data_IF_795355224766
#
_entry.id   IF_795355224766
#
_cell.length_a   1.000
_cell.length_b   1.000
_cell.length_c   1.000
_cell.angle_alpha   90.00
_cell.angle_beta   90.00
_cell.angle_gamma   90.00
#
_symmetry.space_group_name_H-M   'P 1'
#
loop_
_entity.id
_entity.type
_entity.pdbx_description
1 polymer ?
#
# COMPACT_ATOMS: atom_id res chain seq x y z
N UNK A 1 -14.69 21.19 0.71
CA UNK A 1 -13.34 20.49 1.51
C UNK A 1 -12.23 21.09 0.67
N UNK A 2 -11.22 20.53 2.03
CA UNK A 2 -9.54 20.92 1.05
C UNK A 2 -9.30 19.41 0.73
N UNK A 3 -9.08 18.74 -0.55
CA UNK A 3 -8.75 17.78 -1.06
C UNK A 3 -7.01 17.75 -0.98
N UNK A 4 -6.71 18.93 -1.32
CA UNK A 4 -5.20 18.74 -1.20
C UNK A 4 -4.69 18.67 0.84
N UNK A 5 -5.13 18.94 1.78
CA UNK A 5 -4.92 18.49 3.34
C UNK A 5 -5.14 16.87 3.39
N UNK A 6 -6.42 16.83 2.62
CA UNK A 6 -6.89 15.26 2.60
C UNK A 6 -5.52 14.25 1.46
N UNK A 7 -5.21 14.73 0.47
CA UNK A 7 -3.79 14.36 -0.12
C UNK A 7 -2.62 13.97 0.76
N UNK A 8 -2.44 15.21 1.60
CA UNK A 8 -1.33 15.58 1.96
C UNK A 8 -1.37 14.07 3.36
N UNK A 9 -2.59 14.43 4.47
CA UNK A 9 -2.46 13.57 5.15
C UNK A 9 -2.50 11.94 4.83
N UNK A 10 -2.62 11.24 3.76
CA UNK A 10 -3.05 10.30 3.26
C UNK A 10 -1.51 9.66 2.56
N UNK A 11 -0.50 11.07 2.03
CA UNK A 11 0.86 10.91 1.85
C UNK A 11 1.35 10.74 3.16
N UNK A 12 1.28 11.34 4.00
CA UNK A 12 1.79 11.32 5.49
C UNK A 12 1.69 9.71 6.05
N UNK A 13 0.50 9.41 6.17
CA UNK A 13 0.66 7.75 6.46
C UNK A 13 0.80 6.79 6.03
N UNK A 14 0.87 7.08 4.29
CA UNK A 14 1.49 6.22 3.43
C UNK A 14 3.00 6.07 3.87
N UNK A 15 3.69 7.41 4.18
CA UNK A 15 4.84 7.75 4.26
C UNK A 15 4.94 6.83 6.12
N UNK A 16 4.32 7.12 6.68
CA UNK A 16 4.59 6.27 8.51
C UNK A 16 4.87 4.79 7.84
N UNK A 17 3.74 4.52 6.89
CA UNK A 17 3.77 2.78 6.40
C UNK A 17 5.40 2.29 6.26
N UNK A 18 6.01 3.52 5.89
CA UNK A 18 7.23 3.09 4.85
C UNK A 18 8.00 3.06 6.42
N UNK A 19 8.13 4.05 7.08
CA UNK A 19 9.07 4.02 8.71
C UNK A 19 8.75 3.29 9.22
N UNK A 20 7.65 2.45 9.57
CA UNK A 20 6.93 1.48 10.39
C UNK A 20 8.56 0.37 9.82
N UNK A 21 8.04 -0.39 8.80
CA UNK A 21 9.31 -0.94 8.45
C UNK A 21 10.74 -1.05 8.33
N UNK A 22 11.03 0.57 8.36
CA UNK A 22 12.32 1.17 8.54
C UNK A 22 12.81 0.91 9.70
N UNK A 23 11.79 0.76 10.94
CA UNK A 23 12.05 1.38 12.48
C UNK A 23 12.13 -1.11 12.58
N UNK A 24 11.15 -1.25 12.47
CA UNK A 24 11.20 -2.80 12.20
C UNK A 24 12.19 -3.17 11.81
N UNK A 25 13.53 -2.99 10.74
CA UNK A 25 14.28 -3.49 9.84
C UNK A 25 15.78 -3.16 10.69
N UNK A 26 15.78 -1.98 11.39
CA UNK A 26 16.60 -1.63 12.22
C UNK A 26 16.27 -1.79 13.50
N UNK A 27 15.46 -2.54 14.21
CA UNK A 27 15.14 -2.76 15.79
C UNK A 27 14.89 -1.65 16.91
N UNK A 28 13.86 -0.57 16.43
CA UNK A 28 13.77 0.46 17.14
C UNK A 28 12.32 0.31 17.49
N UNK A 29 12.76 0.44 19.05
CA UNK A 29 11.48 0.00 19.79
C UNK A 29 11.28 1.64 21.06
N UNK A 30 10.03 1.15 21.40
CA UNK A 30 9.55 2.87 22.82
C UNK A 30 10.13 4.29 21.85
N UNK A 31 11.50 4.97 22.53
CA UNK A 31 11.82 5.97 22.20
C UNK A 31 12.57 6.51 20.93
N UNK A 32 12.87 5.50 20.48
CA UNK A 32 13.89 5.09 19.10
C UNK A 32 12.77 5.49 18.15
N UNK A 33 11.47 5.30 18.16
CA UNK A 33 10.53 5.19 17.04
C UNK A 33 10.73 6.44 16.35
N UNK A 34 10.49 6.06 15.03
CA UNK A 34 10.56 7.36 13.95
C UNK A 34 9.24 7.78 13.75
N UNK A 35 8.56 6.53 13.26
CA UNK A 35 7.24 6.03 12.53
C UNK A 35 6.56 7.19 13.47
N UNK A 36 6.15 7.61 14.62
CA UNK A 36 4.75 7.96 15.62
C UNK A 36 4.58 9.19 14.69
N UNK A 37 5.53 10.35 14.82
CA UNK A 37 5.54 11.82 14.71
C UNK A 37 4.61 11.64 13.43
N UNK A 38 4.52 10.73 12.48
CA UNK A 38 3.80 10.71 10.81
C UNK A 38 2.40 10.60 10.90
N UNK A 39 1.84 9.87 12.11
CA UNK A 39 0.20 9.94 12.24
C UNK A 39 -0.24 10.64 13.28
N UNK A 40 0.56 10.53 14.72
CA UNK A 40 0.55 11.68 15.90
C UNK A 40 -0.12 12.81 15.52
N UNK A 41 0.92 13.74 14.62
CA UNK A 41 0.54 14.81 14.45
C UNK A 41 -0.65 15.61 13.76
N UNK A 42 -1.35 14.41 12.62
CA UNK A 42 -2.52 14.39 12.08
C UNK A 42 -3.75 13.74 13.56
N UNK A 43 -3.49 13.53 14.31
CA UNK A 43 -4.06 13.08 15.74
C UNK A 43 -4.78 11.44 14.87
N UNK A 44 -3.99 10.99 14.18
CA UNK A 44 -3.92 9.41 14.47
C UNK A 44 -3.22 8.22 15.38
N UNK A 45 -3.69 7.15 15.62
CA UNK A 45 -3.08 6.22 16.11
C UNK A 45 -2.93 5.16 15.28
N UNK A 46 -1.85 3.92 15.19
CA UNK A 46 -1.69 3.15 14.87
C UNK A 46 -2.40 1.71 15.23
N UNK A 47 -3.18 1.32 14.53
CA UNK A 47 -4.17 0.04 14.64
C UNK A 47 -3.86 -1.29 14.55
N UNK A 48 -2.99 -1.39 13.64
CA UNK A 48 -2.27 -2.59 13.04
C UNK A 48 -1.48 -2.57 12.00
N UNK A 49 0.06 -3.31 11.83
CA UNK A 49 0.57 -3.41 10.59
C UNK A 49 0.09 -4.42 9.64
N UNK A 50 0.07 -4.63 8.62
CA UNK A 50 0.30 -5.27 7.39
C UNK A 50 0.90 -6.14 7.07
N UNK A 51 1.45 -7.32 7.68
CA UNK A 51 2.52 -8.21 7.83
C UNK A 51 2.28 -9.00 6.65
N UNK A 52 3.25 -9.48 5.70
CA UNK A 52 3.87 -10.15 4.76
C UNK A 52 4.33 -11.34 5.46
N UNK A 53 3.47 -12.66 5.61
CA UNK A 53 4.65 -13.93 6.59
C UNK A 53 4.79 -14.92 5.27
N UNK A 54 5.02 -14.67 3.85
CA UNK A 54 5.10 -15.78 2.97
C UNK A 54 6.57 -16.53 2.96
N UNK A 55 7.52 -16.00 3.92
CA UNK A 55 9.02 -16.82 3.90
C UNK A 55 9.09 -16.56 5.28
N UNK A 56 9.34 -17.58 6.26
CA UNK A 56 9.93 -17.53 7.81
C UNK A 56 11.43 -17.15 8.05
N UNK A 57 11.88 -16.51 6.74
CA UNK A 57 13.70 -15.52 6.56
C UNK A 57 13.42 -14.41 6.60
N UNK A 58 11.87 -14.05 5.96
CA UNK A 58 12.31 -12.41 6.24
C UNK A 58 10.39 -12.16 5.64
N UNK A 59 9.43 -11.81 6.68
CA UNK A 59 8.66 -10.86 7.56
C UNK A 59 8.88 -9.55 6.91
N UNK A 60 7.95 -8.84 6.53
CA UNK A 60 7.54 -7.70 5.94
C UNK A 60 6.51 -7.12 5.99
N UNK A 61 6.22 -5.54 6.60
CA UNK A 61 5.32 -5.16 6.86
C UNK A 61 4.85 -4.47 5.25
N UNK A 62 3.47 -4.52 4.67
CA UNK A 62 3.82 -3.61 3.55
C UNK A 62 2.68 -2.77 3.95
N UNK A 63 2.44 -2.44 4.95
CA UNK A 63 1.48 -0.97 5.37
C UNK A 63 0.87 -1.24 6.23
N UNK A 64 0.02 -0.25 7.06
CA UNK A 64 -0.51 0.01 8.06
C UNK A 64 -1.76 0.27 8.19
N UNK A 65 -2.35 0.20 9.49
CA UNK A 65 -4.22 0.28 9.38
C UNK A 65 -4.03 1.81 10.47
N UNK A 66 -4.71 2.42 10.63
CA UNK A 66 -4.88 4.01 10.83
C UNK A 66 -6.24 4.75 11.29
N UNK A 67 -6.24 4.68 12.86
CA UNK A 67 -7.58 5.40 13.02
C UNK A 67 -7.50 6.70 13.55
N UNK A 68 -8.36 7.75 13.55
CA UNK A 68 -8.59 9.00 14.13
C UNK A 68 -8.55 8.98 15.46
N UNK A 69 -8.11 9.52 16.09
CA UNK A 69 -8.39 9.63 17.44
C UNK A 69 -9.79 10.69 17.46
N UNK A 70 -10.70 10.30 17.80
CA UNK A 70 -12.03 11.30 18.01
C UNK A 70 -11.60 12.19 18.04
N UNK A 71 -11.77 13.51 17.91
CA UNK A 71 -11.99 14.47 18.24
C UNK A 71 -13.84 15.09 17.94
N UNK A 72 -14.27 15.21 19.27
CA UNK A 72 -15.38 15.41 19.44
C UNK A 72 -16.23 16.36 18.09
N UNK A 73 -17.02 15.49 17.49
CA UNK A 73 -17.66 16.41 16.20
C UNK A 73 -17.22 16.11 15.13
N UNK A 74 -16.84 15.02 14.68
CA UNK A 74 -16.33 14.50 13.12
C UNK A 74 -17.04 15.12 12.45
N UNK A 75 -16.15 16.02 11.12
CA UNK A 75 -16.86 16.36 9.99
C UNK A 75 -17.56 14.87 9.25
N UNK A 76 -18.37 14.54 8.59
CA UNK A 76 -18.76 13.30 7.80
C UNK A 76 -17.28 13.14 6.60
N UNK A 77 -16.67 14.12 6.74
CA UNK A 77 -15.73 14.20 5.51
C UNK A 77 -13.97 13.50 6.56
N UNK A 78 -13.99 13.63 7.41
CA UNK A 78 -12.92 12.65 8.18
C UNK A 78 -13.22 11.42 8.60
N UNK A 79 -11.70 10.99 7.81
CA UNK A 79 -11.89 9.34 8.00
C UNK A 79 -11.66 8.73 9.06
N UNK A 80 -12.48 8.09 9.48
CA UNK A 80 -12.51 7.35 10.79
C UNK A 80 -11.76 6.17 10.97
N UNK A 81 -11.16 5.46 10.03
CA UNK A 81 -9.78 4.83 9.77
C UNK A 81 -9.54 4.81 8.37
N UNK A 82 -7.89 5.00 8.14
CA UNK A 82 -6.92 4.42 6.70
C UNK A 82 -6.52 3.36 6.73
N UNK A 83 -6.74 2.59 5.66
CA UNK A 83 -5.34 1.81 5.25
C UNK A 83 -4.72 2.01 4.22
N UNK A 84 -3.00 2.22 4.91
CA UNK A 84 -1.70 2.60 3.96
C UNK A 84 -1.08 1.71 3.57
N UNK A 85 -0.89 1.62 2.08
CA UNK A 85 -0.14 0.70 1.56
C UNK A 85 1.43 1.01 0.75
N UNK A 86 2.60 0.84 1.50
CA UNK A 86 4.09 1.19 1.29
C UNK A 86 3.60 0.60 -0.63
N UNK A 87 5.10 1.27 -1.09
CA UNK A 87 5.70 0.73 -2.06
C UNK A 87 6.77 -0.34 -1.84
N UNK A 88 7.29 -0.78 -3.00
CA UNK A 88 9.05 -1.57 -2.47
C UNK A 88 9.63 -0.18 -2.04
N UNK A 89 10.81 -0.83 -0.70
CA UNK A 89 12.02 -0.13 -0.54
C UNK A 89 13.12 -1.15 -0.66
N UNK A 90 13.36 -2.45 -1.15
CA UNK A 90 14.78 -3.19 -1.63
C UNK A 90 14.97 -4.11 -2.85
N UNK A 91 15.79 -4.32 -3.01
CA UNK A 91 16.25 -5.74 -3.77
C UNK A 91 15.13 -7.16 -3.40
N UNK A 92 15.42 -7.15 -1.95
CA UNK A 92 14.29 -8.20 -1.56
C UNK A 92 12.75 -8.07 -1.89
N UNK A 93 12.17 -7.02 -2.45
CA UNK A 93 10.79 -6.23 -2.63
C UNK A 93 10.84 -7.08 -4.23
N UNK A 94 11.97 -7.12 -5.01
CA UNK A 94 11.80 -7.02 -6.25
C UNK A 94 12.22 -8.11 -7.10
N UNK A 95 11.69 -8.96 -5.94
CA UNK A 95 11.59 -10.64 -6.67
C UNK A 95 9.93 -10.95 -6.27
N UNK A 96 9.15 -9.78 -5.96
CA UNK A 96 7.41 -9.77 -5.61
C UNK A 96 7.46 -9.28 -6.91
N UNK A 97 7.78 -7.71 -7.28
CA UNK A 97 7.27 -6.63 -8.17
C UNK A 97 7.45 -7.28 -9.38
N UNK A 98 8.36 -8.33 -10.07
CA UNK A 98 8.37 -8.86 -12.08
C UNK A 98 7.20 -9.37 -11.94
N UNK A 99 6.95 -10.76 -11.13
CA UNK A 99 5.88 -11.47 -11.47
C UNK A 99 4.45 -11.19 -11.27
N UNK A 100 4.33 -9.86 -10.30
CA UNK A 100 3.45 -9.11 -9.96
C UNK A 100 3.10 -7.98 -11.37
N UNK A 101 3.97 -7.57 -12.08
CA UNK A 101 3.36 -6.90 -12.91
C UNK A 101 3.48 -7.95 -14.54
N UNK A 102 3.73 -8.48 -14.24
CA UNK A 102 3.86 -9.58 -15.16
C UNK A 102 2.67 -10.41 -15.45
N UNK A 103 1.81 -10.59 -14.27
CA UNK A 103 0.84 -11.49 -14.60
C UNK A 103 1.02 -12.85 -13.63
N UNK A 104 2.30 -13.06 -13.46
CA UNK A 104 2.93 -14.38 -12.97
C UNK A 104 2.84 -14.76 -11.71
N UNK A 105 2.41 -14.30 -10.86
CA UNK A 105 2.52 -14.44 -9.16
C UNK A 105 2.91 -13.73 -8.08
N UNK A 106 2.51 -14.03 -7.11
CA UNK A 106 3.00 -12.97 -5.67
C UNK A 106 2.08 -11.52 -5.68
N UNK A 107 1.36 -11.23 -6.51
CA UNK A 107 0.57 -10.06 -6.03
C UNK A 107 -0.99 -10.46 -5.22
N UNK A 108 -1.39 -11.85 -5.32
CA UNK A 108 -2.05 -12.04 -4.54
C UNK A 108 -1.95 -12.39 -2.96
N UNK A 109 -1.13 -12.06 -2.50
CA UNK A 109 -0.79 -12.41 -1.23
C UNK A 109 -0.47 -10.80 -0.56
N UNK A 110 -0.36 -9.77 -1.16
CA UNK A 110 -0.60 -8.48 -0.38
C UNK A 110 -1.81 -8.07 -0.94
N UNK A 111 -2.26 -7.92 -2.12
CA UNK A 111 -3.91 -8.03 -2.48
C UNK A 111 -4.50 -8.81 -1.17
N UNK A 112 -4.63 -10.12 -0.86
CA UNK A 112 -5.00 -10.34 -0.03
C UNK A 112 -5.43 -10.40 1.84
N UNK A 113 -4.08 -9.82 1.96
CA UNK A 113 -4.13 -9.12 3.08
C UNK A 113 -4.64 -8.27 3.25
N UNK A 114 -4.52 -6.84 2.61
CA UNK A 114 -5.41 -5.72 2.17
C UNK A 114 -6.90 -6.03 1.72
N UNK A 115 -6.99 -6.68 1.59
CA UNK A 115 -8.34 -7.29 0.71
C UNK A 115 -9.22 -7.93 2.44
N UNK A 116 -8.39 -8.86 2.99
CA UNK A 116 -9.11 -9.16 4.19
C UNK A 116 -9.36 -8.16 5.21
N UNK A 117 -7.78 -7.36 5.19
CA UNK A 117 -7.83 -5.93 6.05
C UNK A 117 -9.47 -5.17 5.98
N UNK A 118 -9.59 -5.03 4.16
CA UNK A 118 -10.41 -3.83 4.29
C UNK A 118 -12.22 -4.65 4.64
N UNK A 119 -12.34 -5.88 4.50
CA UNK A 119 -13.12 -6.71 4.63
C UNK A 119 -13.58 -6.60 5.91
N UNK A 120 -12.70 -6.80 6.94
CA UNK A 120 -12.44 -6.77 8.34
C UNK A 120 -12.96 -5.54 8.54
N UNK A 121 -12.51 -4.47 8.32
CA UNK A 121 -13.07 -3.63 8.61
C UNK A 121 -13.79 -2.68 8.40
N UNK A 122 -15.03 -3.12 7.46
CA UNK A 122 -16.41 -2.86 6.87
C UNK A 122 -17.10 -3.68 8.04
N UNK A 123 -16.82 -4.93 7.81
CA UNK A 123 -17.72 -5.94 9.03
C UNK A 123 -18.09 -5.65 10.40
N UNK A 124 -16.56 -4.32 11.18
CA UNK A 124 -16.83 -3.50 12.06
C UNK A 124 -17.44 -2.61 12.24
N UNK A 125 -16.94 -2.08 11.64
CA UNK A 125 -17.81 -0.64 11.93
C UNK A 125 -18.80 -0.03 10.59
N UNK A 126 -19.37 -0.74 9.53
CA UNK A 126 -20.16 -0.51 8.63
C UNK A 126 -19.66 -0.10 7.16
N UNK A 127 -20.72 -0.36 6.32
CA UNK A 127 -20.45 0.57 4.52
C UNK A 127 -20.59 1.76 4.87
N UNK A 128 -21.19 2.53 5.53
CA UNK A 128 -21.13 3.90 5.93
C UNK A 128 -20.05 4.47 6.56
N UNK A 129 -18.83 3.60 6.82
CA UNK A 129 -18.10 4.10 7.80
C UNK A 129 -16.87 4.69 6.45
N UNK A 130 -16.43 6.25 6.66
CA UNK A 130 -16.11 7.00 5.75
C UNK A 130 -14.06 6.44 6.33
N UNK A 131 -14.10 5.57 5.36
CA UNK A 131 -12.69 4.62 5.03
C UNK A 131 -12.05 4.95 4.33
N UNK A 132 -10.64 4.99 3.82
CA UNK A 132 -9.55 5.33 3.60
C UNK A 132 -9.11 4.18 2.86
N UNK A 133 -8.44 4.76 1.63
CA UNK A 133 -7.77 3.23 1.04
C UNK A 133 -6.37 4.29 0.41
N UNK A 134 -5.14 3.98 0.93
CA UNK A 134 -4.04 5.52 0.13
C UNK A 134 -2.56 3.85 -0.39
N UNK A 135 -2.10 4.10 -1.12
CA UNK A 135 -1.33 3.61 -1.38
C UNK A 135 0.12 4.63 -2.40
N UNK A 136 1.59 3.77 -2.48
CA UNK A 136 2.29 4.77 -2.71
C UNK A 136 3.12 3.81 -4.18
N UNK A 137 3.33 3.35 -5.36
CA UNK A 137 4.03 3.04 -6.19
C UNK A 137 3.08 1.35 -6.49
N UNK A 138 3.96 0.66 -6.13
CA UNK A 138 3.66 -0.77 -5.93
C UNK A 138 2.25 -0.63 -4.96
N UNK A 139 1.77 -0.46 -3.84
CA UNK A 139 1.28 0.16 -3.04
C UNK A 139 -0.13 0.78 -3.62
N UNK A 140 0.24 1.58 -4.38
CA UNK A 140 -1.18 2.24 -5.02
C UNK A 140 -1.77 1.59 -6.30
N UNK A 141 -0.92 1.02 -6.82
CA UNK A 141 -1.70 -0.94 -7.74
C UNK A 141 -2.24 -2.17 -6.80
N UNK A 142 -1.48 -1.95 -5.65
CA UNK A 142 -2.99 -2.56 -4.54
C UNK A 142 -3.92 -2.13 -4.46
N UNK A 143 -3.58 -1.12 -3.98
CA UNK A 143 -5.21 0.01 -3.28
C UNK A 143 -6.12 -0.07 -4.37
N UNK A 144 -5.62 0.43 -5.74
CA UNK A 144 -6.62 0.42 -6.42
C UNK A 144 -7.37 -0.96 -7.04
N UNK A 145 -6.45 -1.90 -6.96
CA UNK A 145 -7.06 -3.56 -6.83
C UNK A 145 -8.25 -3.79 -5.97
N UNK A 146 -7.61 -3.29 -4.25
CA UNK A 146 -8.70 -3.74 -3.61
C UNK A 146 -10.22 -2.42 -3.35
N UNK A 147 -10.05 -1.33 -3.77
CA UNK A 147 -10.95 -0.51 -4.05
C UNK A 147 -11.76 -0.80 -4.88
N UNK A 148 -11.15 -1.60 -6.09
CA UNK A 148 -12.34 -1.72 -7.57
C UNK A 148 -12.82 -3.39 -7.02
N UNK A 149 -12.62 -4.13 -5.90
CA UNK A 149 -13.24 -5.23 -5.43
C UNK A 149 -13.95 -4.78 -4.65
N UNK A 150 -14.12 -3.94 -4.03
CA UNK A 150 -15.02 -3.95 -2.18
C UNK A 150 -15.76 -2.50 -3.44
N UNK A 151 -15.32 -2.02 -4.17
CA UNK A 151 -16.80 -1.30 -4.71
C UNK A 151 -17.98 -2.25 -5.41
N UNK A 152 -16.93 -3.06 -6.19
CA UNK A 152 -18.10 -4.48 -7.06
C UNK A 152 -18.93 -5.32 -5.67
N UNK A 153 -18.65 -5.12 -4.30
CA UNK A 153 -19.46 -5.71 -2.96
C UNK A 153 -20.04 -4.59 -2.86
N UNK A 154 -20.29 -3.19 -3.53
CA UNK A 154 -21.00 -2.16 -2.81
C UNK A 154 -20.20 -1.07 -1.78
N UNK A 155 -18.90 -1.41 -1.35
CA UNK A 155 -18.41 -0.54 -0.33
C UNK A 155 -17.68 0.03 -0.72
N UNK A 156 -17.58 1.23 -0.75
CA UNK A 156 -16.68 2.70 -1.81
C UNK A 156 -15.98 3.19 -0.71
N UNK A 157 -14.56 3.12 -0.79
CA UNK A 157 -13.16 3.78 -0.17
C UNK A 157 -12.55 4.84 -0.48
N UNK A 158 -12.52 6.05 0.01
CA UNK A 158 -11.78 7.12 -0.74
C UNK A 158 -10.34 7.18 -0.81
N UNK A 159 -9.87 6.80 -2.15
CA UNK A 159 -8.80 6.14 -2.40
C UNK A 159 -8.13 7.42 -2.96
N UNK A 160 -6.87 7.45 -2.40
CA UNK A 160 -5.61 8.10 -2.74
C UNK A 160 -4.17 7.64 -3.34
N UNK A 161 -4.05 7.75 -4.62
CA UNK A 161 -2.66 6.32 -5.28
C UNK A 161 -1.90 7.89 -5.63
N UNK A 162 -0.65 7.57 -5.18
CA UNK A 162 0.87 7.88 -5.26
C UNK A 162 1.55 7.46 -6.13
N UNK A 163 2.30 7.78 -7.45
CA UNK A 163 3.11 7.78 -8.51
C UNK A 163 2.54 6.27 -8.67
N UNK A 164 1.13 5.30 -8.97
CA UNK A 164 1.19 4.07 -9.36
C UNK A 164 2.01 3.94 -10.97
N UNK A 165 2.75 2.93 -11.01
CA UNK A 165 3.48 2.17 -12.00
C UNK A 165 2.06 2.66 -13.45
N UNK A 166 2.23 3.21 -14.73
CA UNK A 166 1.25 3.46 -15.25
C UNK A 166 0.69 2.15 -15.95
N UNK A 167 -0.69 1.52 -15.35
CA UNK A 167 -1.47 0.65 -15.92
C UNK A 167 -2.35 1.67 -16.65
N UNK A 168 -2.21 2.44 -17.83
CA UNK A 168 -3.46 3.29 -18.41
C UNK A 168 -3.77 2.35 -19.48
N UNK A 169 -4.96 1.58 -18.97
CA UNK A 169 -5.70 1.05 -19.99
C UNK A 169 -6.12 -0.23 -20.45
N UNK A 170 -6.94 -1.21 -20.42
CA UNK A 170 -6.60 -2.91 -20.40
C UNK A 170 -5.84 -3.42 -22.36
N UNK A 171 -5.90 -2.17 -22.86
CA UNK A 171 -4.81 -2.17 -24.31
C UNK A 171 -3.24 -2.19 -23.96
N UNK A 172 -3.12 -1.57 -23.09
CA UNK A 172 -1.74 -1.08 -23.12
C UNK A 172 -1.15 -1.94 -22.47
N UNK A 173 -1.83 -3.11 -21.53
CA UNK A 173 -0.87 -3.90 -20.85
C UNK A 173 -0.06 -4.71 -21.88
N UNK A 174 -0.37 -5.63 -22.78
CA UNK A 174 0.32 -5.76 -23.89
C UNK A 174 1.80 -5.25 -24.37
N UNK A 175 1.44 -3.83 -25.06
CA UNK A 175 2.72 -3.33 -25.18
C UNK A 175 3.51 -3.15 -23.88
N UNK A 176 3.21 -2.72 -22.87
CA UNK A 176 4.27 -3.07 -21.83
C UNK A 176 4.98 -4.08 -21.68
N UNK A 177 4.06 -5.28 -21.59
CA UNK A 177 4.52 -6.52 -21.90
C UNK A 177 5.37 -6.58 -22.00
N UNK A 178 5.62 -6.23 -24.07
CA UNK A 178 6.53 -6.56 -24.91
C UNK A 178 7.88 -5.67 -24.90
N UNK A 179 7.21 -4.14 -24.40
CA UNK A 179 8.38 -3.52 -24.11
C UNK A 179 9.48 -3.94 -22.65
N UNK A 180 8.97 -4.27 -21.61
CA UNK A 180 10.03 -4.99 -20.65
C UNK A 180 10.26 -6.01 -21.28
N UNK A 181 10.14 -7.22 -21.85
CA UNK A 181 10.27 -8.45 -22.74
C UNK A 181 11.53 -8.11 -23.32
N UNK A 182 12.03 -6.81 -24.23
CA UNK A 182 13.12 -6.53 -25.36
C UNK A 182 14.38 -5.70 -24.19
N UNK A 183 13.66 -4.90 -23.32
CA UNK A 183 14.64 -4.48 -21.93
C UNK A 183 15.45 -5.43 -21.02
N UNK A 184 14.46 -6.66 -20.86
CA UNK A 184 14.80 -7.63 -20.20
C UNK A 184 15.73 -8.23 -20.94
N UNK A 185 15.64 -9.06 -21.91
CA UNK A 185 16.80 -9.78 -23.01
C UNK A 185 17.77 -9.01 -23.41
N UNK A 186 17.35 -7.56 -23.58
CA UNK A 186 18.85 -6.50 -23.64
C UNK A 186 19.60 -6.13 -22.44
N UNK A 187 19.05 -6.67 -21.27
CA UNK A 187 19.60 -6.80 -19.92
C UNK A 187 20.03 -8.03 -19.98
N UNK A 188 19.72 -9.28 -19.53
CA UNK A 188 19.93 -10.68 -19.58
C UNK A 188 21.22 -11.23 -20.50
N UNK A 189 21.23 -10.18 -21.43
CA UNK A 189 22.59 -10.20 -22.59
C UNK A 189 23.59 -9.74 -22.40
N UNK A 190 23.46 -8.95 -21.58
CA UNK A 190 24.76 -8.13 -20.54
C UNK A 190 25.20 -8.97 -19.26
N UNK A 191 24.71 -10.10 -18.86
CA UNK A 191 25.35 -10.93 -17.27
C UNK A 191 25.65 -12.51 -18.68
N UNK A 192 25.40 -12.55 -19.37
CA UNK A 192 25.71 -13.55 -20.30
C UNK A 192 27.26 -14.09 -21.06
N UNK A 193 27.63 -12.26 -21.00
CA UNK A 193 29.02 -12.01 -21.63
C UNK A 193 30.03 -11.87 -20.69
N UNK A 194 29.66 -11.94 -19.54
CA UNK A 194 30.71 -11.84 -18.15
C UNK A 194 31.15 -13.36 -17.57
N UNK A 195 30.54 -14.12 -18.14
CA UNK A 195 31.39 -15.55 -17.60
C UNK A 195 32.42 -16.00 -18.83
#
# INVERSE_FOLDING_TARGET
ENHEHQRIVAACLVKAAYVLEGDRREGRSGEDQLAPPWWEFFGFELISTLVNLESSLSSFSIGAVFRLKAASGTSPFAPAMVIAVRGTIDHHDWGVNVDTLLGRGRQRHSCRIVMEKAESLVREHGMESNLWLCGHSLGATVATFVGDQMAKKGCFFTTFLFNPPYILNRRSKDGFIQKLDDIMQAAGGLVGALM
#
